data_IF_149854966028
#
_entry.id   IF_149854966028
#
_cell.length_a   1.000
_cell.length_b   1.000
_cell.length_c   1.000
_cell.angle_alpha   90.00
_cell.angle_beta   90.00
_cell.angle_gamma   90.00
#
_symmetry.space_group_name_H-M   'P 1'
#
loop_
_entity.id
_entity.type
_entity.pdbx_description
1 polymer ?
#
# COMPACT_ATOMS: atom_id res chain seq x y z
N UNK A 1 -7.85 17.83 9.74
CA UNK A 1 -7.74 17.08 10.76
C UNK A 1 -9.49 16.56 10.48
N UNK A 2 -9.71 15.44 9.39
CA UNK A 2 -10.97 14.80 9.11
C UNK A 2 -11.09 13.86 10.56
N UNK A 3 -12.41 14.18 11.34
CA UNK A 3 -12.63 13.59 12.34
C UNK A 3 -13.00 11.78 12.40
N UNK A 4 -12.95 10.99 10.73
CA UNK A 4 -13.49 10.00 10.75
C UNK A 4 -12.17 8.75 11.01
N UNK A 5 -11.39 8.96 11.70
CA UNK A 5 -10.52 7.81 12.17
C UNK A 5 -10.83 7.93 13.81
N UNK A 6 -11.92 8.35 14.46
CA UNK A 6 -11.40 8.39 15.94
C UNK A 6 -12.20 7.41 16.64
N UNK A 7 -13.44 6.85 15.72
CA UNK A 7 -14.41 6.21 16.31
C UNK A 7 -14.51 4.52 15.88
N UNK A 8 -13.30 3.81 15.53
CA UNK A 8 -13.06 2.60 15.45
C UNK A 8 -12.43 1.76 16.41
N UNK A 9 -13.46 1.31 17.80
CA UNK A 9 -13.21 1.06 18.89
C UNK A 9 -12.89 -0.50 18.46
N UNK A 10 -13.59 -1.23 17.22
CA UNK A 10 -12.75 -2.39 16.86
C UNK A 10 -12.51 -2.31 15.61
N UNK A 11 -11.36 -2.96 15.57
CA UNK A 11 -10.87 -2.88 13.92
C UNK A 11 -11.44 -3.86 12.97
N UNK A 12 -12.24 -3.65 12.22
CA UNK A 12 -12.91 -4.66 11.08
C UNK A 12 -12.47 -4.69 9.98
N UNK A 13 -11.08 -5.81 9.64
CA UNK A 13 -10.98 -6.14 8.43
C UNK A 13 -12.21 -6.47 7.60
N UNK A 14 -12.44 -6.24 6.24
CA UNK A 14 -13.31 -6.22 5.50
C UNK A 14 -13.11 -8.02 4.80
N UNK A 15 -14.19 -8.24 4.05
CA UNK A 15 -14.67 -9.61 3.68
C UNK A 15 -13.70 -9.57 2.31
N UNK A 16 -13.72 -11.13 2.21
CA UNK A 16 -13.14 -12.29 0.82
C UNK A 16 -14.02 -11.14 -0.57
N UNK A 17 -15.04 -10.51 -0.86
CA UNK A 17 -15.39 -9.71 -1.52
C UNK A 17 -14.38 -8.69 -1.90
N UNK A 18 -13.73 -8.08 -1.24
CA UNK A 18 -13.14 -6.88 -1.38
C UNK A 18 -11.41 -7.05 -1.35
N UNK A 19 -11.24 -8.26 -0.99
CA UNK A 19 -9.71 -8.44 -1.17
C UNK A 19 -9.52 -8.54 -2.59
N UNK A 20 -10.17 -8.90 -3.97
CA UNK A 20 -9.66 -9.11 -5.08
C UNK A 20 -9.04 -7.66 -5.59
N UNK A 21 -10.73 -6.79 -5.51
CA UNK A 21 -10.25 -5.37 -5.52
C UNK A 21 -9.19 -4.50 -4.84
N UNK A 22 -8.77 -4.74 -3.20
CA UNK A 22 -7.73 -4.13 -2.55
C UNK A 22 -6.78 -4.59 -3.36
N UNK A 23 -6.27 -5.89 -3.53
CA UNK A 23 -5.37 -6.16 -4.49
C UNK A 23 -4.99 -5.49 -5.30
N UNK A 24 -5.81 -5.77 -6.23
CA UNK A 24 -6.06 -5.06 -7.78
C UNK A 24 -4.93 -3.37 -7.96
N UNK A 25 -6.32 -2.81 -6.43
CA UNK A 25 -5.65 -1.27 -6.38
C UNK A 25 -4.41 -1.29 -5.65
N UNK A 26 -3.92 -1.58 -4.92
CA UNK A 26 -2.49 -1.79 -4.18
C UNK A 26 -1.99 -2.09 -5.31
N UNK A 27 -2.06 -2.96 -6.12
CA UNK A 27 -0.91 -3.37 -7.31
C UNK A 27 -0.72 -2.11 -8.36
N UNK A 28 -1.32 -1.57 -8.88
CA UNK A 28 -1.34 -0.72 -9.30
C UNK A 28 -1.14 0.47 -8.83
N UNK A 29 -1.61 1.10 -7.48
CA UNK A 29 -1.11 2.04 -7.19
C UNK A 29 0.50 2.45 -6.56
N UNK A 30 0.97 0.87 -6.17
CA UNK A 30 2.39 1.15 -6.04
C UNK A 30 3.27 1.09 -7.27
N UNK A 31 2.73 0.14 -8.49
CA UNK A 31 3.62 0.45 -9.74
C UNK A 31 3.39 1.44 -10.30
N UNK A 32 2.08 2.20 -10.19
CA UNK A 32 1.96 3.47 -11.32
C UNK A 32 2.58 5.05 -10.15
N UNK A 33 2.33 5.08 -9.05
CA UNK A 33 2.44 6.17 -7.77
C UNK A 33 3.56 7.08 -8.44
N UNK A 34 4.58 6.72 -9.36
CA UNK A 34 5.30 8.25 -9.54
C UNK A 34 4.14 8.78 -10.87
N UNK A 35 3.81 8.19 -12.17
CA UNK A 35 3.23 8.65 -13.00
C UNK A 35 2.36 9.31 -12.75
N UNK A 36 1.34 8.74 -11.89
CA UNK A 36 0.00 9.23 -11.00
C UNK A 36 0.44 10.63 -10.43
N UNK A 37 1.71 10.82 -9.19
CA UNK A 37 2.02 11.74 -9.29
C UNK A 37 2.12 13.13 -10.48
N UNK A 38 3.17 12.70 -10.95
CA UNK A 38 3.64 13.68 -12.24
C UNK A 38 2.09 13.96 -12.47
N UNK A 39 0.81 13.41 -12.69
CA UNK A 39 -0.03 13.81 -13.77
C UNK A 39 -0.95 14.55 -12.64
N UNK A 40 -1.11 14.44 -11.63
CA UNK A 40 -1.59 15.09 -10.21
C UNK A 40 -1.66 16.73 -10.06
N UNK A 41 0.05 16.52 -10.28
CA UNK A 41 1.09 17.63 -10.01
C UNK A 41 0.80 18.26 -10.65
N UNK A 42 0.70 17.85 -12.34
CA UNK A 42 1.21 18.20 -13.53
C UNK A 42 2.88 19.18 -13.61
N UNK A 43 3.77 18.41 -12.94
CA UNK A 43 5.16 17.99 -13.01
C UNK A 43 5.28 16.91 -13.71
N UNK A 44 6.14 17.00 -14.41
CA UNK A 44 6.69 15.66 -15.26
C UNK A 44 7.95 15.26 -15.22
N UNK A 45 8.47 16.53 -14.45
CA UNK A 45 9.96 16.40 -14.12
C UNK A 45 10.08 15.67 -12.31
N UNK A 46 8.59 15.68 -11.85
CA UNK A 46 8.94 14.79 -10.69
C UNK A 46 9.40 13.72 -10.77
N UNK A 47 10.72 13.08 -9.60
CA UNK A 47 10.71 12.37 -9.05
C UNK A 47 10.65 11.86 -8.03
N UNK A 48 9.84 10.52 -7.90
CA UNK A 48 8.79 9.93 -6.70
C UNK A 48 10.18 8.76 -5.78
N UNK A 49 10.45 9.48 -4.53
CA UNK A 49 11.23 8.70 -3.25
C UNK A 49 9.46 7.66 -3.31
N UNK A 50 9.72 6.18 -3.80
CA UNK A 50 8.71 5.34 -3.93
C UNK A 50 8.55 4.45 -3.04
N UNK A 51 9.71 4.08 -2.12
CA UNK A 51 9.71 3.70 -1.18
C UNK A 51 8.89 4.55 0.22
N UNK A 52 9.62 5.67 0.69
CA UNK A 52 9.26 6.86 1.10
C UNK A 52 7.24 7.37 1.20
N UNK A 53 6.93 7.41 -0.57
CA UNK A 53 5.71 7.24 -1.01
C UNK A 53 4.40 6.38 -0.50
N UNK A 54 4.88 5.05 -0.76
CA UNK A 54 4.42 3.67 -0.11
C UNK A 54 4.40 3.91 1.20
N UNK A 55 5.44 3.73 1.84
CA UNK A 55 5.06 3.81 3.72
C UNK A 55 4.43 4.56 3.96
N UNK A 56 4.20 5.84 3.43
CA UNK A 56 3.57 6.88 4.25
C UNK A 56 1.97 6.67 3.64
N UNK A 57 2.12 6.01 2.47
CA UNK A 57 0.72 5.62 1.96
C UNK A 57 -0.22 4.64 2.99
N UNK A 58 0.49 3.07 2.85
CA UNK A 58 0.19 2.35 4.13
C UNK A 58 0.22 2.72 5.82
N UNK A 59 0.67 3.70 5.72
CA UNK A 59 0.49 4.64 7.62
C UNK A 59 -0.82 5.77 7.37
N UNK A 60 -1.46 6.05 6.29
CA UNK A 60 -2.67 7.06 5.57
C UNK A 60 -4.30 6.18 6.34
N UNK A 61 -4.38 7.38 6.51
CA UNK A 61 -6.38 7.44 6.78
C UNK A 61 -7.32 6.96 5.94
N UNK A 62 -6.64 7.17 4.20
CA UNK A 62 -7.12 6.56 2.97
C UNK A 62 -6.85 4.78 3.34
N UNK A 63 -5.37 4.51 3.12
CA UNK A 63 -5.62 2.87 3.68
C UNK A 63 -5.66 2.88 5.02
N UNK A 64 -6.52 3.35 5.98
CA UNK A 64 -6.53 2.85 7.23
C UNK A 64 -8.54 2.49 6.73
N UNK A 65 -8.59 3.54 5.68
CA UNK A 65 -10.01 3.11 5.39
C UNK A 65 -10.59 2.20 4.50
N UNK A 66 -9.91 1.75 3.61
CA UNK A 66 -9.59 0.77 2.46
C UNK A 66 -9.68 -0.68 3.51
N UNK A 67 -8.87 -0.49 4.11
CA UNK A 67 -8.71 -1.47 5.17
C UNK A 67 -9.78 -2.05 5.71
N UNK A 68 -11.04 -1.23 6.18
CA UNK A 68 -12.48 -1.21 7.29
C UNK A 68 -13.63 -1.76 6.23
N UNK A 69 -13.28 -1.40 4.88
CA UNK A 69 -14.18 -2.11 3.90
C UNK A 69 -14.79 -1.24 3.46
N UNK A 70 -14.23 0.25 3.34
CA UNK A 70 -15.38 1.47 2.74
C UNK A 70 -15.41 2.00 1.30
N UNK A 71 -16.44 1.50 0.87
CA UNK A 71 -16.99 1.29 -0.35
C UNK A 71 -16.39 1.71 -1.34
N UNK A 72 -16.56 3.22 -1.39
CA UNK A 72 -15.88 4.45 -2.30
C UNK A 72 -14.36 4.06 -2.45
N UNK A 73 -13.36 3.40 -1.67
CA UNK A 73 -12.23 3.97 -1.57
C UNK A 73 -11.66 2.33 -2.24
N UNK A 74 -12.21 1.29 -2.32
CA UNK A 74 -12.37 0.44 -2.78
C UNK A 74 -12.78 -0.30 -3.95
N UNK A 75 -13.23 0.61 -4.48
CA UNK A 75 -13.98 0.40 -5.94
C UNK A 75 -13.10 1.39 -6.90
N UNK A 76 -12.95 2.61 -6.77
CA UNK A 76 -12.32 3.79 -6.87
C UNK A 76 -10.85 2.71 -7.68
N UNK A 77 -10.42 3.82 -8.77
CA UNK A 77 -9.08 3.43 -9.57
C UNK A 77 -7.99 3.84 -8.80
N UNK A 78 -6.92 2.80 -9.08
CA UNK A 78 -5.88 2.99 -7.90
C UNK A 78 -5.38 4.65 -8.64
N UNK A 79 -5.67 5.87 -9.25
CA UNK A 79 -5.44 6.68 -9.54
C UNK A 79 -6.02 7.75 -8.52
N UNK A 80 -7.06 7.81 -8.26
CA UNK A 80 -8.31 8.08 -7.42
C UNK A 80 -7.66 8.12 -6.32
N UNK A 81 -7.27 6.74 -5.53
CA UNK A 81 -6.71 6.52 -4.36
C UNK A 81 -5.41 6.87 -4.12
N UNK A 82 -4.26 7.40 -5.37
CA UNK A 82 -3.63 8.64 -5.14
C UNK A 82 -3.79 10.00 -4.82
N UNK A 83 -4.91 10.34 -5.69
CA UNK A 83 -5.17 11.36 -5.63
C UNK A 83 -6.06 11.66 -4.12
N UNK A 84 -6.53 11.11 -3.91
CA UNK A 84 -7.42 11.21 -2.20
C UNK A 84 -6.02 11.13 -1.04
N UNK A 85 -4.58 10.50 -1.39
CA UNK A 85 -4.00 10.39 -0.66
C UNK A 85 -2.85 11.66 -0.59
N UNK A 86 -3.03 12.04 -1.57
CA UNK A 86 -2.18 13.52 -2.01
C UNK A 86 -2.71 14.38 -1.68
N UNK A 87 -4.22 15.04 -1.98
CA UNK A 87 -5.22 16.09 -1.66
C UNK A 87 -5.64 16.05 -0.45
N UNK A 88 -5.61 15.24 0.93
CA UNK A 88 -6.61 14.47 1.86
C UNK A 88 -5.68 14.47 2.67
N UNK A 89 -4.73 13.74 2.37
CA UNK A 89 -4.11 13.11 3.44
C UNK A 89 -2.66 13.57 3.83
N UNK A 90 -2.18 14.34 2.77
CA UNK A 90 -1.03 15.02 2.59
C UNK A 90 -1.09 16.55 2.09
N UNK A 91 -2.39 16.83 2.05
CA UNK A 91 -2.77 18.25 1.97
C UNK A 91 -1.97 18.77 0.64
N UNK A 92 -1.70 18.46 -0.50
CA UNK A 92 -0.84 18.55 -1.39
C UNK A 92 1.10 19.03 -1.35
N UNK A 93 1.09 18.32 -0.01
CA UNK A 93 2.50 18.69 0.25
C UNK A 93 3.31 17.96 -0.14
N UNK A 94 4.03 17.93 -1.34
CA UNK A 94 4.59 16.47 -2.03
C UNK A 94 5.67 16.58 -1.65
N UNK A 95 6.73 17.70 -1.07
CA UNK A 95 7.89 17.93 -1.10
C UNK A 95 9.00 16.97 -0.19
N UNK A 96 8.58 16.12 0.61
CA UNK A 96 8.81 15.60 1.53
C UNK A 96 9.34 14.33 0.40
N UNK A 97 8.69 13.47 -0.67
CA UNK A 97 8.43 12.59 -1.38
C UNK A 97 9.47 12.64 -2.72
N UNK A 98 9.87 14.15 -2.68
CA UNK A 98 10.79 14.23 -3.95
C UNK A 98 11.76 12.97 -3.64
N UNK A 99 12.33 12.37 -4.48
CA UNK A 99 13.78 11.61 -4.19
C UNK A 99 14.70 12.70 -4.29
N UNK A 100 15.93 12.42 -2.83
CA UNK A 100 17.10 12.89 -2.83
C UNK A 100 18.36 11.86 -3.07
N UNK A 101 18.52 11.44 -4.07
CA UNK A 101 19.37 10.45 -4.23
C UNK A 101 19.19 9.80 -5.47
N UNK A 102 20.09 8.79 -5.51
CA UNK A 102 19.85 7.82 -6.76
C UNK A 102 18.19 7.23 -6.45
N UNK A 103 17.26 6.53 -7.86
CA UNK A 103 16.41 5.88 -7.61
C UNK A 103 16.83 4.26 -7.97
N UNK A 104 15.81 3.61 -7.20
CA UNK A 104 16.06 2.36 -7.17
C UNK A 104 15.41 1.92 -8.29
N UNK A 105 16.06 0.93 -9.22
CA UNK A 105 15.28 0.49 -10.27
C UNK A 105 14.78 -0.77 -9.86
N UNK A 106 13.59 -0.99 -10.13
CA UNK A 106 12.41 -2.01 -9.97
C UNK A 106 12.29 -2.68 -11.50
N UNK A 107 12.28 -4.36 -11.23
CA UNK A 107 12.05 -4.62 -12.46
C UNK A 107 10.18 -4.50 -12.71
N UNK A 108 9.92 -4.68 -13.72
CA UNK A 108 8.63 -4.72 -14.33
C UNK A 108 7.50 -5.64 -13.32
N UNK A 109 6.71 -5.23 -12.90
CA UNK A 109 5.88 -5.55 -12.28
C UNK A 109 5.65 -5.80 -10.70
N UNK A 110 7.04 -5.51 -10.31
CA UNK A 110 7.98 -5.84 -8.84
C UNK A 110 7.13 -5.18 -8.06
N UNK A 111 6.75 -3.99 -8.20
CA UNK A 111 5.99 -2.95 -6.97
C UNK A 111 4.64 -4.05 -6.70
N UNK A 112 4.24 -3.58 -8.41
CA UNK A 112 2.67 -4.35 -8.75
C UNK A 112 2.44 -5.83 -7.66
N UNK A 113 3.41 -6.40 -7.36
CA UNK A 113 3.43 -7.97 -6.95
C UNK A 113 3.50 -7.48 -5.08
N UNK A 114 4.50 -6.58 -5.04
CA UNK A 114 4.29 -6.21 -3.82
C UNK A 114 3.04 -6.06 -3.22
N UNK A 115 2.17 -4.40 -3.58
CA UNK A 115 1.38 -4.24 -3.29
C UNK A 115 -0.09 -4.84 -3.08
N UNK A 116 -0.15 -6.19 -4.19
CA UNK A 116 -0.75 -7.27 -3.90
C UNK A 116 -0.79 -8.04 -3.15
N UNK A 117 0.89 -8.42 -2.29
CA UNK A 117 0.72 -8.88 -1.12
C UNK A 117 0.98 -8.12 0.03
N UNK A 118 0.62 -7.26 0.52
CA UNK A 118 0.70 -6.24 1.23
C UNK A 118 -1.02 -6.48 1.75
N UNK A 119 -1.97 -6.20 0.49
CA UNK A 119 -3.34 -6.20 0.85
C UNK A 119 -3.95 -8.15 1.20
N UNK A 120 -3.03 -8.75 0.59
CA UNK A 120 -3.53 -10.06 1.39
C UNK A 120 -2.42 -10.54 2.54
N UNK A 121 -1.74 -9.59 2.99
CA UNK A 121 -0.98 -10.07 4.04
C UNK A 121 -1.92 -9.39 5.08
N UNK A 122 -2.53 -8.10 5.14
CA UNK A 122 -3.25 -7.52 5.77
C UNK A 122 -5.10 -8.38 5.70
N UNK A 123 -5.41 -8.84 4.84
CA UNK A 123 -6.62 -9.32 4.89
C UNK A 123 -6.40 -11.36 5.55
N UNK A 124 -5.34 -11.67 5.41
CA UNK A 124 -5.20 -12.76 6.29
C UNK A 124 -4.40 -13.13 7.61
N UNK A 125 -4.20 -11.62 8.16
CA UNK A 125 -3.06 -11.40 9.83
C UNK A 125 -4.70 -10.88 10.50
N UNK A 126 -5.32 -10.18 9.51
CA UNK A 126 -6.27 -9.05 10.21
C UNK A 126 -5.34 -7.97 11.08
N UNK A 127 -4.12 -7.53 10.65
CA UNK A 127 -3.08 -6.62 11.04
C UNK A 127 -3.04 -5.23 10.00
N UNK A 128 -3.37 -4.04 10.67
CA UNK A 128 -3.48 -2.73 9.82
C UNK A 128 -2.08 -2.97 9.37
N UNK A 129 -2.18 -1.87 7.95
CA UNK A 129 -1.27 -2.12 6.55
C UNK A 129 -0.13 -1.01 7.63
N UNK A 130 -0.36 0.00 8.34
CA UNK A 130 0.88 0.54 9.39
C UNK A 130 1.54 -0.27 10.06
N UNK A 131 0.87 -1.64 10.80
CA UNK A 131 2.10 -2.03 11.50
C UNK A 131 2.96 -3.09 10.89
N UNK A 132 2.02 -3.42 9.08
CA UNK A 132 2.60 -4.23 8.34
C UNK A 132 3.69 -4.11 7.82
N UNK A 133 3.57 -2.79 7.27
CA UNK A 133 4.84 -2.04 6.97
C UNK A 133 6.05 -1.73 7.97
N UNK A 134 5.82 -1.69 8.87
CA UNK A 134 7.06 -1.78 10.25
C UNK A 134 7.66 -2.80 10.63
N UNK A 135 6.53 -4.18 9.88
CA UNK A 135 7.47 -5.59 10.71
C UNK A 135 7.17 -6.11 9.33
N UNK A 136 7.56 -5.39 8.08
CA UNK A 136 7.74 -6.39 6.73
C UNK A 136 7.92 -4.94 5.68
N UNK A 137 9.02 -4.28 6.10
CA UNK A 137 8.97 -3.14 5.08
C UNK A 137 9.71 -3.71 3.39
N UNK A 138 9.34 -2.41 2.55
CA UNK A 138 9.30 -2.59 1.35
C UNK A 138 10.02 -3.14 0.77
N UNK A 139 10.97 -2.88 1.26
CA UNK A 139 12.88 -3.50 0.81
C UNK A 139 12.85 -4.87 1.25
N UNK A 140 12.14 -5.51 2.24
CA UNK A 140 12.37 -6.66 2.79
C UNK A 140 11.37 -7.73 2.09
N UNK A 141 10.03 -7.04 1.61
CA UNK A 141 9.18 -7.90 1.01
C UNK A 141 9.80 -8.00 -0.73
N UNK A 142 10.51 -7.29 -1.03
CA UNK A 142 11.23 -6.91 -2.49
C UNK A 142 11.98 -7.62 -2.88
N UNK A 143 12.72 -8.82 -1.43
CA UNK A 143 14.26 -9.08 -1.44
C UNK A 143 13.57 -10.58 -2.15
N UNK A 144 12.65 -11.02 -1.77
CA UNK A 144 11.54 -11.95 -1.87
C UNK A 144 10.94 -12.27 -2.96
N UNK A 145 10.96 -11.18 -3.91
CA UNK A 145 10.18 -10.78 -5.26
C UNK A 145 10.60 -12.23 -5.93
N UNK A 146 11.82 -12.71 -6.13
CA UNK A 146 11.82 -13.33 -7.48
C UNK A 146 11.52 -15.19 -7.07
N UNK A 147 11.60 -15.39 -5.27
CA UNK A 147 10.81 -16.78 -5.42
C UNK A 147 9.75 -16.33 -5.12
N UNK A 148 9.55 -15.64 -4.50
CA UNK A 148 7.59 -14.97 -4.04
C UNK A 148 6.77 -15.33 -5.05
N UNK A 149 7.31 -14.53 -5.68
CA UNK A 149 6.23 -13.94 -7.42
C UNK A 149 6.20 -15.52 -8.45
N UNK A 150 7.09 -17.13 -7.74
CA UNK A 150 6.91 -17.95 -7.98
C UNK A 150 5.96 -19.00 -7.41
N UNK A 151 5.53 -18.81 -6.39
CA UNK A 151 4.64 -19.04 -5.26
C UNK A 151 3.41 -18.69 -5.37
N UNK A 152 2.60 -19.58 -4.95
CA UNK A 152 0.77 -19.08 -4.82
C UNK A 152 1.05 -18.01 -3.55
N UNK A 153 0.03 -17.11 -3.23
CA UNK A 153 0.03 -16.19 -1.83
C UNK A 153 -0.24 -16.76 -0.83
N UNK A 154 -0.55 -17.75 -1.27
CA UNK A 154 -1.09 -18.68 0.60
C UNK A 154 0.28 -18.95 0.95
N UNK A 155 1.36 -19.59 0.15
CA UNK A 155 2.49 -20.33 0.75
C UNK A 155 3.48 -19.41 0.82
N UNK A 156 3.29 -17.99 0.21
CA UNK A 156 4.37 -16.89 0.73
C UNK A 156 3.57 -16.40 2.01
N UNK A 157 1.92 -16.00 2.43
CA UNK A 157 2.15 -15.67 3.34
C UNK A 157 2.31 -16.37 4.54
N UNK A 158 2.25 -18.27 4.24
CA UNK A 158 2.68 -19.13 5.12
C UNK A 158 4.03 -19.31 5.55
N UNK A 159 5.07 -18.66 5.15
CA UNK A 159 6.36 -18.71 5.10
C UNK A 159 6.54 -17.04 5.62
N UNK A 160 5.98 -16.33 6.01
CA UNK A 160 6.07 -15.16 7.07
C UNK A 160 4.94 -14.59 7.72
N UNK A 161 4.29 -15.36 7.98
CA UNK A 161 3.08 -15.58 9.05
C UNK A 161 3.52 -15.44 10.75
N UNK A 162 5.07 -15.60 10.68
CA UNK A 162 5.57 -15.55 11.91
C UNK A 162 6.05 -14.26 12.38
N UNK A 163 5.41 -13.19 11.28
CA UNK A 163 5.78 -11.80 12.24
C UNK A 163 4.50 -11.38 12.46
N UNK A 164 3.45 -11.95 12.37
CA UNK A 164 1.79 -11.58 12.51
C UNK A 164 1.08 -12.12 13.37
N UNK A 165 1.77 -13.60 13.39
CA UNK A 165 1.63 -14.08 14.42
C UNK A 165 1.75 -13.82 15.80
N UNK A 166 0.75 -13.63 17.19
CA UNK A 166 1.65 -13.39 18.08
C UNK A 166 2.01 -14.96 19.12
N UNK A 167 3.27 -14.71 18.71
CA UNK A 167 3.60 -16.08 19.96
C UNK A 167 2.97 -15.73 21.14
N UNK A 168 1.96 -17.30 21.25
CA UNK A 168 0.98 -17.73 22.53
C UNK A 168 2.70 -18.06 23.37
#
# INVERSE_FOLDING_TARGET
MVPMAQNLEEFICYDEFWLDKDMENMGYLFEYCEAYCREILGDEQFLLDKEMFIESFMKSDCRALMEIGHPTLLSQAAYDTAKDFIEVDNENEMAAFRLRGKQQEYARYQLYWAGWMYAYIHFQSKERSKNIIEKLPLHEILTDYKIGHEMSKEAYYSKIAYLFEKKV
#
